data_IF_607091484901
#
_entry.id   IF_607091484901
#
_cell.length_a   1.000
_cell.length_b   1.000
_cell.length_c   1.000
_cell.angle_alpha   90.00
_cell.angle_beta   90.00
_cell.angle_gamma   90.00
#
_symmetry.space_group_name_H-M   'P 1'
#
loop_
_entity.id
_entity.type
_entity.pdbx_description
1 polymer ?
#
# COMPACT_ATOMS: atom_id res chain seq x y z
N UNK A 1 -12.69 15.19 0.71
CA UNK A 1 -11.67 14.29 -0.11
C UNK A 1 -10.57 14.10 0.86
N UNK A 2 -9.97 12.88 0.33
CA UNK A 2 -9.32 11.88 0.87
C UNK A 2 -8.00 12.17 0.96
N UNK A 3 -7.47 13.06 1.90
CA UNK A 3 -5.66 13.32 1.80
C UNK A 3 -5.05 11.64 2.34
N UNK A 4 -4.91 10.55 1.80
CA UNK A 4 -4.34 9.38 2.12
C UNK A 4 -3.09 9.53 2.04
N UNK A 5 -2.50 9.82 2.70
CA UNK A 5 -0.47 9.85 3.11
C UNK A 5 -0.17 8.44 3.04
N UNK A 6 0.49 7.80 2.10
CA UNK A 6 1.20 6.33 2.24
C UNK A 6 2.02 6.98 2.70
N UNK A 7 3.19 6.70 3.42
CA UNK A 7 4.32 6.67 3.69
C UNK A 7 5.10 5.71 3.66
N UNK A 8 4.67 4.34 3.96
CA UNK A 8 5.29 3.54 3.19
C UNK A 8 4.55 2.20 2.49
N UNK A 9 4.89 1.15 2.05
CA UNK A 9 4.18 0.14 2.10
C UNK A 9 5.42 -1.26 1.46
N UNK A 10 4.65 -2.39 2.30
CA UNK A 10 5.76 -3.46 2.16
C UNK A 10 4.87 -4.84 1.83
N UNK A 11 5.05 -6.00 1.56
CA UNK A 11 4.49 -6.77 0.96
C UNK A 11 4.89 -7.39 2.64
N UNK A 12 3.92 -8.38 3.18
CA UNK A 12 4.25 -9.27 3.91
C UNK A 12 4.98 -10.20 3.71
N UNK A 13 4.37 -11.22 3.15
CA UNK A 13 4.92 -12.54 3.05
C UNK A 13 5.20 -12.53 1.04
N UNK A 14 5.73 -13.83 1.23
CA UNK A 14 6.31 -13.97 -0.30
C UNK A 14 5.29 -13.77 -1.55
N UNK A 15 3.84 -14.74 -0.80
CA UNK A 15 3.07 -14.80 -1.71
C UNK A 15 2.37 -12.99 -2.72
N UNK A 16 3.18 -12.31 -1.69
CA UNK A 16 2.63 -10.83 -2.40
C UNK A 16 1.21 -10.77 -2.27
N UNK A 17 0.36 -11.34 -1.41
CA UNK A 17 -1.26 -11.35 -0.97
C UNK A 17 -1.29 -9.78 -0.21
N UNK A 18 -0.90 -9.61 0.81
CA UNK A 18 -0.98 -8.40 1.59
C UNK A 18 -0.08 -7.53 1.83
N UNK A 19 -0.23 -6.75 1.98
CA UNK A 19 0.54 -5.44 1.73
C UNK A 19 0.32 -4.40 3.22
N UNK A 20 1.74 -4.54 3.86
CA UNK A 20 1.94 -3.42 5.21
C UNK A 20 2.02 -2.27 4.79
N UNK A 21 1.21 -1.41 5.28
CA UNK A 21 1.52 0.25 4.45
C UNK A 21 1.47 0.69 6.07
N UNK A 22 2.01 2.12 5.44
CA UNK A 22 2.32 2.84 6.79
C UNK A 22 1.32 4.49 6.29
N UNK A 23 -0.13 4.35 6.66
CA UNK A 23 -1.00 5.69 5.96
C UNK A 23 -1.14 6.44 7.33
N UNK A 24 -1.13 7.61 6.45
CA UNK A 24 -1.32 8.69 7.95
C UNK A 24 -0.45 8.53 9.28
N UNK A 25 0.32 8.31 9.14
CA UNK A 25 1.34 7.67 10.06
C UNK A 25 0.76 5.99 10.86
N UNK A 26 -0.30 5.78 10.64
CA UNK A 26 -0.63 4.21 10.78
C UNK A 26 -0.31 3.22 10.49
N UNK A 27 0.19 1.79 10.84
CA UNK A 27 0.17 0.91 10.50
C UNK A 27 -0.96 0.21 9.79
N UNK A 28 -1.36 -0.33 8.49
CA UNK A 28 -2.40 -1.18 8.39
C UNK A 28 -2.01 -2.13 7.17
N UNK A 29 -2.75 -2.90 7.51
CA UNK A 29 -2.89 -4.44 6.50
C UNK A 29 -3.52 -4.58 5.50
N UNK A 30 -2.98 -4.48 4.06
CA UNK A 30 -4.02 -3.92 2.93
C UNK A 30 -4.00 -5.09 2.26
N UNK A 31 -5.25 -5.78 1.96
CA UNK A 31 -5.56 -7.00 0.74
C UNK A 31 -5.19 -6.42 -0.64
N UNK A 32 -4.58 -7.52 -1.53
CA UNK A 32 -4.22 -7.03 -3.17
C UNK A 32 -5.96 -7.05 -3.57
N UNK A 33 -6.64 -6.31 -3.47
CA UNK A 33 -8.71 -6.38 -3.88
C UNK A 33 -8.70 -5.05 -4.45
N UNK A 34 -8.63 -5.48 -5.89
CA UNK A 34 -8.76 -3.67 -6.49
C UNK A 34 -10.34 -2.79 -5.79
N UNK A 35 -10.67 -3.77 -5.51
CA UNK A 35 -11.61 -2.92 -4.81
C UNK A 35 -11.74 -2.48 -3.67
N UNK A 36 -10.35 -2.46 -2.86
CA UNK A 36 -10.13 -2.05 -2.21
C UNK A 36 -9.29 -0.47 -2.03
N UNK A 37 -10.29 -0.08 -1.51
CA UNK A 37 -9.78 1.89 -1.80
C UNK A 37 -8.36 2.11 -1.31
N UNK A 38 -8.29 1.57 -0.07
CA UNK A 38 -6.39 2.17 0.26
C UNK A 38 -5.41 0.91 -0.66
N UNK A 39 -5.66 0.12 -1.02
CA UNK A 39 -5.20 -0.41 -2.27
C UNK A 39 -5.09 -0.20 -3.45
N UNK A 40 -6.04 0.57 -4.25
CA UNK A 40 -6.32 1.36 -5.09
C UNK A 40 -5.60 2.45 -5.07
N UNK A 41 -5.38 3.36 -3.93
CA UNK A 41 -4.33 4.46 -4.05
C UNK A 41 -3.26 3.91 -3.90
N UNK A 42 -2.71 2.63 -2.94
CA UNK A 42 -1.66 2.45 -3.29
C UNK A 42 -0.89 2.18 -4.75
N UNK A 43 -1.41 1.53 -5.26
CA UNK A 43 -1.32 1.66 -6.65
C UNK A 43 -1.40 2.46 -7.47
N UNK A 44 -2.70 3.91 -7.11
CA UNK A 44 -1.91 4.98 -7.89
C UNK A 44 -0.97 5.81 -7.88
N UNK A 45 -0.53 5.74 -6.55
CA UNK A 45 1.22 6.55 -6.13
C UNK A 45 1.98 5.48 -6.88
N UNK A 46 2.00 4.30 -6.61
CA UNK A 46 3.23 3.43 -7.21
C UNK A 46 3.26 3.64 -8.99
N UNK A 47 2.37 4.04 -9.59
CA UNK A 47 2.55 4.41 -10.76
C UNK A 47 2.56 5.70 -11.08
N UNK A 48 2.12 6.65 -10.00
CA UNK A 48 2.78 8.07 -10.45
C UNK A 48 4.25 8.02 -9.89
N UNK A 49 4.98 7.14 -9.40
CA UNK A 49 6.20 7.25 -9.17
C UNK A 49 6.68 7.70 -7.62
N UNK A 50 5.41 8.22 -6.67
CA UNK A 50 5.82 8.72 -5.61
C UNK A 50 5.80 7.42 -4.43
N UNK A 51 5.63 6.06 -4.92
CA UNK A 51 5.24 5.15 -3.62
C UNK A 51 6.21 3.92 -4.38
N UNK A 52 6.70 3.42 -3.60
CA UNK A 52 7.38 2.03 -4.06
C UNK A 52 7.19 1.07 -3.22
N UNK A 53 6.66 0.05 -3.38
CA UNK A 53 5.95 -1.33 -2.63
C UNK A 53 7.72 -2.15 -2.60
N UNK A 54 7.94 -2.45 -1.26
CA UNK A 54 9.08 -3.19 -0.76
C UNK A 54 8.77 -4.67 -1.00
N UNK A 55 9.53 -5.16 -1.02
CA UNK A 55 9.56 -6.76 -1.52
C UNK A 55 9.68 -7.04 0.06
N UNK A 56 9.13 -8.40 0.60
CA UNK A 56 8.85 -8.80 1.49
C UNK A 56 9.96 -9.28 2.26
N UNK A 57 10.54 -9.49 3.13
CA UNK A 57 11.30 -9.80 4.06
C UNK A 57 11.86 -11.31 4.03
#
# INVERSE_FOLDING_TARGET
MDNMKINSAQYVDSNNAIIKAIINGDEMFVPLDPANRHYAEILRQVKEGTLTIKDAD
#
